data_IF_461427150444
#
_entry.id   IF_461427150444
#
_cell.length_a   1.000
_cell.length_b   1.000
_cell.length_c   1.000
_cell.angle_alpha   90.00
_cell.angle_beta   90.00
_cell.angle_gamma   90.00
#
_symmetry.space_group_name_H-M   'P 1'
#
loop_
_entity.id
_entity.type
_entity.pdbx_description
1 polymer ?
#
# COMPACT_ATOMS: atom_id res chain seq x y z
N UNK A 1 -4.74 38.96 10.54
CA UNK A 1 -5.04 38.07 10.38
C UNK A 1 -4.90 36.92 9.18
N UNK A 2 -4.40 36.25 7.87
CA UNK A 2 -4.91 35.59 7.04
C UNK A 2 -5.84 34.65 7.07
N UNK A 3 -7.06 34.52 7.32
CA UNK A 3 -7.98 33.04 6.90
C UNK A 3 -7.28 32.33 6.05
N UNK A 4 -5.94 31.54 6.04
CA UNK A 4 -5.80 30.65 5.27
C UNK A 4 -5.93 29.74 6.50
N UNK A 5 -6.73 28.46 5.20
CA UNK A 5 -6.99 27.00 6.32
C UNK A 5 -8.57 27.48 6.69
N UNK A 6 -9.37 27.73 6.19
CA UNK A 6 -11.00 27.03 6.70
C UNK A 6 -11.34 25.87 6.70
N UNK A 7 -10.51 24.90 6.01
CA UNK A 7 -10.84 23.25 5.96
C UNK A 7 -9.54 22.75 6.18
N UNK A 8 -9.41 21.29 6.91
CA UNK A 8 -8.23 21.07 6.36
C UNK A 8 -8.53 20.08 5.12
N UNK A 9 -6.31 20.06 4.52
CA UNK A 9 -7.00 19.81 3.44
C UNK A 9 -7.39 18.15 2.96
N UNK A 10 -8.10 17.32 1.91
CA UNK A 10 -8.53 16.39 2.08
C UNK A 10 -7.45 14.92 2.62
N UNK A 11 -7.46 14.27 3.62
CA UNK A 11 -6.49 13.04 3.24
C UNK A 11 -5.70 12.77 2.14
N UNK A 12 -4.55 12.97 1.74
CA UNK A 12 -4.05 12.91 0.39
C UNK A 12 -2.86 11.37 0.92
N UNK A 13 -3.52 10.38 -0.38
CA UNK A 13 -2.37 8.97 -0.55
C UNK A 13 -0.98 9.93 -0.50
N UNK A 14 0.18 9.63 0.32
CA UNK A 14 1.43 9.68 -0.51
C UNK A 14 1.52 7.72 -0.76
N UNK A 15 2.63 8.07 -1.61
CA UNK A 15 3.41 6.99 -2.47
C UNK A 15 4.46 7.47 -2.46
N UNK A 16 5.11 6.03 -1.74
CA UNK A 16 6.73 5.60 -2.43
C UNK A 16 7.19 3.79 -2.45
N UNK A 17 7.96 3.80 -3.27
CA UNK A 17 8.66 2.93 -3.53
C UNK A 17 10.16 3.06 -3.10
N UNK A 18 11.03 1.37 -2.64
CA UNK A 18 11.99 1.11 -2.41
C UNK A 18 12.52 -0.15 -2.99
N UNK A 19 13.66 -0.19 -3.67
CA UNK A 19 14.14 -1.60 -3.64
C UNK A 19 15.68 -1.64 -3.27
N UNK A 20 16.34 -2.81 -2.83
CA UNK A 20 17.13 -3.37 -2.16
C UNK A 20 18.11 -4.34 -2.87
N UNK A 21 19.27 -2.67 -3.70
CA UNK A 21 20.39 -3.21 -4.54
C UNK A 21 20.90 -4.80 -4.15
N UNK A 22 20.87 -5.26 -5.35
CA UNK A 22 21.23 -7.07 -4.91
C UNK A 22 23.15 -6.93 -4.88
N UNK A 23 23.65 -5.69 -5.06
CA UNK A 23 25.49 -5.74 -4.89
C UNK A 23 25.68 -5.30 -3.85
N UNK A 24 25.07 -4.03 -2.99
CA UNK A 24 25.40 -3.13 -2.24
C UNK A 24 24.32 -3.60 -0.67
N UNK A 25 23.23 -3.85 -0.88
CA UNK A 25 22.43 -4.19 0.05
C UNK A 25 21.98 -3.17 0.60
N UNK A 26 21.91 -1.62 -0.59
CA UNK A 26 21.04 -1.00 0.17
C UNK A 26 19.68 -0.51 -0.45
N UNK A 27 19.09 0.10 0.08
CA UNK A 27 17.32 1.13 -0.25
C UNK A 27 18.01 1.84 -1.31
N UNK A 28 17.19 1.61 -2.01
CA UNK A 28 17.20 3.08 -3.26
C UNK A 28 15.78 2.76 -3.79
N UNK A 29 15.47 4.67 -4.15
CA UNK A 29 14.55 4.86 -4.40
C UNK A 29 13.85 4.58 -5.88
N UNK A 30 14.30 3.59 -6.72
CA UNK A 30 14.40 3.23 -8.57
C UNK A 30 13.67 2.79 -9.19
N UNK A 31 12.22 2.50 -8.43
CA UNK A 31 11.38 1.79 -8.88
C UNK A 31 9.97 2.26 -8.89
N UNK A 32 8.63 1.73 -9.15
CA UNK A 32 7.46 2.31 -9.65
C UNK A 32 6.45 2.42 -8.42
N UNK A 33 6.01 3.51 -7.98
CA UNK A 33 5.25 3.55 -6.42
C UNK A 33 3.93 3.00 -6.97
N UNK A 34 2.86 3.30 -5.94
CA UNK A 34 1.64 3.04 -6.48
C UNK A 34 1.49 3.62 -7.50
N UNK A 35 0.24 3.83 -8.65
CA UNK A 35 0.19 4.55 -9.43
C UNK A 35 -1.71 4.18 -9.77
N UNK A 36 -2.17 5.27 -10.11
CA UNK A 36 -4.01 4.97 -10.19
C UNK A 36 -3.90 4.21 -11.53
N UNK A 37 -5.12 3.62 -12.01
CA UNK A 37 -5.26 3.06 -13.04
C UNK A 37 -5.73 3.78 -13.91
N UNK A 38 -5.48 3.54 -15.45
CA UNK A 38 -5.89 4.97 -16.53
C UNK A 38 -7.23 5.52 -16.68
N UNK A 39 -8.60 4.50 -16.24
CA UNK A 39 -9.92 5.05 -16.09
C UNK A 39 -10.31 5.64 -14.49
N UNK A 40 -9.01 5.29 -13.79
CA UNK A 40 -8.58 5.71 -12.49
C UNK A 40 -9.96 5.27 -11.08
N UNK A 41 -10.22 3.81 -11.74
CA UNK A 41 -10.91 2.62 -10.69
C UNK A 41 -10.52 2.05 -9.44
N UNK A 42 -9.46 2.12 -9.72
CA UNK A 42 -8.28 0.98 -8.33
C UNK A 42 -6.58 2.32 -8.53
N UNK A 43 -6.04 1.78 -7.35
CA UNK A 43 -4.75 2.04 -7.80
C UNK A 43 -3.73 0.75 -7.40
N UNK A 44 -3.02 0.44 -8.18
CA UNK A 44 -1.85 -0.35 -8.33
C UNK A 44 -0.04 -0.13 -7.28
N UNK A 45 0.38 -1.25 -6.94
CA UNK A 45 1.33 -1.13 -6.64
C UNK A 45 2.72 -0.80 -7.48
N UNK A 46 2.34 -0.70 -8.52
CA UNK A 46 3.40 -0.28 -9.58
C UNK A 46 3.65 -1.77 -10.50
N UNK A 47 4.95 -1.92 -11.03
CA UNK A 47 5.99 -3.21 -12.29
C UNK A 47 6.87 -3.78 -10.41
N UNK A 48 6.31 -4.58 -10.40
CA UNK A 48 6.94 -5.28 -9.28
C UNK A 48 7.72 -6.99 -9.49
N UNK A 49 7.80 -6.98 -10.92
CA UNK A 49 7.86 -8.27 -11.65
C UNK A 49 9.26 -8.00 -11.83
N UNK A 50 10.28 -9.41 -12.40
CA UNK A 50 11.38 -9.00 -12.41
C UNK A 50 12.88 -7.96 -12.22
N UNK A 51 12.64 -8.24 -10.87
CA UNK A 51 13.14 -6.85 -9.64
C UNK A 51 14.86 -6.98 -9.57
N UNK A 52 15.16 -8.06 -10.18
CA UNK A 52 16.98 -8.43 -10.59
C UNK A 52 17.12 -7.93 -11.41
N UNK A 53 16.91 -7.96 -12.73
CA UNK A 53 17.08 -7.93 -14.37
C UNK A 53 16.31 -5.96 -14.44
N UNK A 54 15.31 -5.55 -13.82
CA UNK A 54 14.45 -4.24 -14.00
C UNK A 54 15.30 -3.14 -13.34
N UNK A 55 15.45 -3.73 -11.59
CA UNK A 55 16.50 -2.68 -11.08
C UNK A 55 17.51 -3.21 -10.03
N UNK A 56 18.18 -4.44 -10.37
CA UNK A 56 19.33 -4.72 -9.78
C UNK A 56 18.89 -4.87 -8.57
N UNK A 57 17.58 -5.57 -8.10
CA UNK A 57 17.43 -6.11 -6.84
C UNK A 57 16.84 -7.08 -6.12
N UNK A 58 17.26 -7.44 -4.96
CA UNK A 58 16.91 -8.31 -3.94
C UNK A 58 15.78 -8.48 -3.27
N UNK A 59 14.92 -7.51 -2.98
CA UNK A 59 14.06 -6.91 -2.12
C UNK A 59 13.36 -5.45 -3.14
N UNK A 60 11.48 -5.78 -3.36
CA UNK A 60 11.40 -4.29 -3.15
C UNK A 60 10.22 -4.15 -2.70
N UNK A 61 9.61 -3.08 -1.84
CA UNK A 61 8.75 -2.51 -1.54
C UNK A 61 8.00 -1.56 -2.17
N UNK A 62 6.84 -1.76 -2.30
CA UNK A 62 5.63 -0.51 -2.93
C UNK A 62 4.79 0.00 -1.70
N UNK A 63 4.49 1.06 -1.24
CA UNK A 63 3.86 2.04 -0.19
C UNK A 63 2.49 2.73 -0.73
N UNK A 64 1.80 2.91 -0.18
CA UNK A 64 0.68 3.49 -0.48
C UNK A 64 0.49 4.07 1.45
N UNK A 65 0.70 5.30 1.61
CA UNK A 65 0.10 5.98 3.43
C UNK A 65 -0.99 6.77 2.98
N UNK A 66 -1.63 6.70 4.05
CA UNK A 66 -3.29 7.98 4.69
C UNK A 66 -2.89 8.15 5.81
N UNK A 67 -2.55 9.66 6.48
CA UNK A 67 -2.55 9.68 7.41
C UNK A 67 -4.34 10.35 7.93
N UNK A 68 -5.09 10.21 9.14
CA UNK A 68 -6.31 10.32 9.04
C UNK A 68 -6.90 10.36 10.48
N UNK A 69 -7.17 11.17 11.10
CA UNK A 69 -7.83 11.64 12.05
C UNK A 69 -8.86 11.21 12.45
N UNK A 70 -9.08 10.41 13.56
CA UNK A 70 -10.65 9.82 13.86
C UNK A 70 -11.00 10.67 15.59
N UNK A 71 -12.22 11.37 15.32
CA UNK A 71 -13.11 11.54 16.19
C UNK A 71 -13.61 11.13 17.30
N UNK A 72 -14.10 10.15 16.25
CA UNK A 72 -14.41 8.52 17.32
C UNK A 72 -13.86 7.22 17.23
N UNK A 73 -14.35 6.23 17.82
CA UNK A 73 -13.92 5.19 17.01
C UNK A 73 -14.34 4.64 15.76
N UNK A 74 -13.69 4.21 14.75
CA UNK A 74 -14.36 4.01 13.52
C UNK A 74 -13.74 2.80 13.10
N UNK A 75 -13.20 2.64 11.78
CA UNK A 75 -13.21 1.40 10.45
C UNK A 75 -12.69 1.97 9.36
N UNK A 76 -11.11 1.46 9.39
CA UNK A 76 -11.19 1.57 7.60
C UNK A 76 -11.60 0.51 6.76
N UNK A 77 -12.08 0.70 6.06
CA UNK A 77 -12.67 -0.56 5.24
C UNK A 77 -11.53 -0.28 3.58
N UNK A 78 -11.26 -1.27 2.44
CA UNK A 78 -11.13 -0.97 1.66
C UNK A 78 -11.30 -2.33 0.95
N UNK A 79 -11.58 -2.66 -0.34
CA UNK A 79 -11.22 -3.65 -1.55
C UNK A 79 -9.75 -3.69 -2.06
N UNK A 80 -9.39 -4.86 -2.20
CA UNK A 80 -8.29 -5.40 -2.59
C UNK A 80 -7.94 -6.71 -3.25
N UNK A 81 -7.26 -6.27 -4.14
CA UNK A 81 -6.85 -8.14 -4.96
C UNK A 81 -5.36 -7.98 -4.97
N UNK A 82 -4.99 -9.21 -4.96
CA UNK A 82 -3.63 -10.08 -5.01
C UNK A 82 -3.52 -10.60 -6.00
N UNK A 83 -2.29 -10.44 -6.83
CA UNK A 83 -2.22 -11.86 -8.14
C UNK A 83 -0.32 -11.75 -7.76
N UNK A 84 0.05 -12.82 -6.87
CA UNK A 84 2.04 -12.69 -6.46
C UNK A 84 2.39 -14.20 -5.99
N UNK A 85 3.57 -14.10 -5.83
CA UNK A 85 3.90 -15.47 -5.55
C UNK A 85 3.92 -15.98 -3.99
N UNK A 86 3.37 -16.82 -3.51
CA UNK A 86 2.66 -17.33 -1.69
C UNK A 86 3.95 -18.20 -1.84
N UNK A 87 4.67 -17.96 -0.79
CA UNK A 87 4.28 -16.76 0.60
C UNK A 87 4.95 -15.57 0.50
N UNK A 88 6.20 -14.96 -0.11
CA UNK A 88 6.86 -14.51 -0.29
C UNK A 88 6.52 -13.05 -0.39
N UNK A 89 5.33 -12.81 -1.27
CA UNK A 89 5.38 -11.72 -2.06
C UNK A 89 3.68 -11.44 -1.79
N UNK A 90 3.45 -10.03 -2.33
CA UNK A 90 2.27 -9.59 -1.70
C UNK A 90 1.91 -8.44 -0.62
N UNK A 91 0.62 -8.46 -0.31
CA UNK A 91 0.31 -7.20 0.29
C UNK A 91 -0.04 -6.87 1.96
N UNK A 92 0.58 -6.45 2.63
CA UNK A 92 0.47 -6.04 4.17
C UNK A 92 -0.01 -4.61 4.30
N UNK A 93 -1.03 -4.86 5.28
CA UNK A 93 -1.97 -3.38 5.45
C UNK A 93 -1.03 -3.27 7.12
N UNK A 94 -1.31 -2.05 7.85
CA UNK A 94 -0.53 -1.68 9.06
C UNK A 94 -1.28 -0.62 9.63
N UNK A 95 -1.27 -0.36 10.68
CA UNK A 95 -1.77 1.04 11.13
C UNK A 95 -0.96 1.41 12.26
N UNK A 96 -0.23 2.46 12.18
CA UNK A 96 0.78 3.15 13.29
C UNK A 96 2.29 1.78 13.24
N UNK A 97 2.45 1.56 12.25
CA UNK A 97 3.50 0.17 12.14
C UNK A 97 3.15 -1.14 12.70
N UNK A 98 1.69 -1.07 13.17
CA UNK A 98 0.88 -2.43 13.76
C UNK A 98 0.84 -3.55 12.71
N UNK A 99 0.92 -4.66 12.27
CA UNK A 99 0.13 -5.43 11.48
C UNK A 99 -1.15 -5.75 11.52
N UNK A 100 -2.17 -5.09 10.82
CA UNK A 100 -3.46 -5.32 11.12
C UNK A 100 -4.28 -6.73 9.91
N UNK A 101 -3.38 -6.60 9.02
CA UNK A 101 -3.43 -7.48 7.90
C UNK A 101 -2.33 -8.21 7.77
N UNK A 102 -1.96 -9.83 8.10
CA UNK A 102 -0.84 -10.32 7.07
C UNK A 102 -0.87 -10.39 5.74
N UNK A 103 0.30 -10.47 5.19
CA UNK A 103 0.54 -11.10 4.20
C UNK A 103 -0.15 -12.01 3.18
N UNK A 104 -1.12 -11.15 2.16
CA UNK A 104 -1.74 -11.67 1.36
C UNK A 104 -1.19 -11.94 0.23
N UNK A 105 -0.85 -12.97 -0.68
CA UNK A 105 -0.20 -13.12 -1.91
C UNK A 105 -1.23 -13.27 -2.83
N UNK A 106 -2.69 -13.80 -2.37
CA UNK A 106 -3.02 -14.31 -3.88
C UNK A 106 -4.95 -14.12 -3.65
N UNK A 107 -6.14 -13.48 -4.08
CA UNK A 107 -7.23 -13.40 -3.63
C UNK A 107 -8.08 -13.91 -5.07
N UNK A 108 -9.17 -14.04 -4.80
CA UNK A 108 -10.19 -15.11 -5.95
C UNK A 108 -10.88 -13.65 -6.85
N UNK A 109 -10.12 -12.78 -7.19
CA UNK A 109 -10.68 -11.52 -7.18
C UNK A 109 -10.56 -10.67 -6.25
N UNK A 110 -11.71 -9.42 -6.62
CA UNK A 110 -11.79 -8.44 -5.39
C UNK A 110 -12.05 -8.68 -4.09
N UNK A 111 -11.41 -8.63 -2.84
CA UNK A 111 -11.87 -9.18 -1.27
C UNK A 111 -11.99 -7.70 -0.58
N UNK A 112 -12.77 -7.79 -0.03
CA UNK A 112 -12.99 -6.55 1.40
C UNK A 112 -12.03 -7.22 2.44
N UNK A 113 -12.03 -5.67 2.73
CA UNK A 113 -10.94 -5.86 4.34
C UNK A 113 -11.40 -5.08 5.07
N UNK A 114 -11.63 -5.11 6.49
CA UNK A 114 -11.96 -4.19 7.23
C UNK A 114 -11.36 -4.00 9.11
N UNK A 115 -10.92 -2.65 9.15
CA UNK A 115 -10.43 -2.97 10.82
C UNK A 115 -10.61 -2.00 11.08
N UNK A 116 -10.97 -2.00 12.81
CA UNK A 116 -11.27 -1.08 13.66
C UNK A 116 -10.30 0.27 13.76
N UNK A 117 -10.22 1.45 14.38
CA UNK A 117 -9.05 2.68 14.54
C UNK A 117 -10.04 2.86 15.79
N UNK A 118 -8.97 3.11 16.78
CA UNK A 118 -9.20 4.08 17.71
C UNK A 118 -9.37 5.80 17.73
N UNK A 119 -9.49 6.62 18.66
CA UNK A 119 -9.82 7.81 18.35
C UNK A 119 -8.61 8.26 18.11
N UNK A 120 -7.70 9.38 17.28
CA UNK A 120 -6.47 9.80 17.49
C UNK A 120 -6.30 10.23 15.94
N UNK A 121 -4.86 10.49 15.93
CA UNK A 121 -4.25 10.43 14.68
C UNK A 121 -3.65 9.23 14.29
N UNK A 122 -3.67 8.64 13.15
CA UNK A 122 -2.93 6.91 12.77
C UNK A 122 -3.11 7.67 11.37
N UNK A 123 -1.55 6.64 11.08
CA UNK A 123 -0.83 6.18 9.94
C UNK A 123 -1.25 5.02 9.37
N UNK A 124 -2.18 5.29 8.24
CA UNK A 124 -2.53 3.92 7.53
C UNK A 124 -1.91 3.26 6.47
N UNK A 125 -0.95 2.31 5.83
CA UNK A 125 -0.15 1.47 5.22
C UNK A 125 -0.66 0.42 4.32
N UNK A 126 -0.52 0.47 3.48
CA UNK A 126 -0.57 -0.62 2.45
C UNK A 126 0.75 -0.90 2.00
N UNK A 127 1.36 -2.05 2.02
CA UNK A 127 2.85 -2.36 1.47
C UNK A 127 2.61 -3.69 0.88
N UNK A 128 3.04 -3.89 -0.59
CA UNK A 128 3.23 -4.74 -1.40
C UNK A 128 4.67 -4.91 -1.36
N UNK A 129 5.01 -6.03 -0.96
CA UNK A 129 6.30 -7.02 -0.90
C UNK A 129 6.71 -7.77 -1.80
N UNK A 130 7.87 -7.97 -2.55
CA UNK A 130 8.92 -8.28 -3.43
C UNK A 130 9.76 -8.67 -3.38
N UNK A 131 10.18 -10.37 -3.53
CA UNK A 131 11.33 -10.33 -3.53
C UNK A 131 12.06 -10.84 -4.76
N UNK A 132 13.52 -11.13 -4.97
CA UNK A 132 13.57 -11.38 -6.08
C UNK A 132 13.57 -13.05 -6.81
N UNK A 133 13.09 -13.80 -5.85
CA UNK A 133 12.71 -15.01 -6.00
C UNK A 133 11.17 -15.35 -7.53
N UNK A 134 11.51 -16.48 -8.30
CA UNK A 134 10.47 -16.29 -9.17
C UNK A 134 9.01 -15.24 -9.52
N UNK A 135 8.92 -14.79 -10.52
CA UNK A 135 7.71 -14.47 -11.08
C UNK A 135 6.37 -15.57 -10.84
N UNK A 136 5.65 -14.91 -10.03
CA UNK A 136 4.12 -15.73 -10.34
C UNK A 136 3.55 -15.13 -10.25
N UNK A 137 2.08 -15.11 -11.29
CA UNK A 137 0.78 -14.01 -11.88
C UNK A 137 1.36 -12.74 -12.10
N UNK A 138 1.05 -11.87 -11.24
CA UNK A 138 1.27 -10.12 -12.18
C UNK A 138 1.91 -9.61 -11.09
N UNK A 139 2.72 -10.21 -10.02
CA UNK A 139 3.46 -9.70 -8.93
C UNK A 139 2.93 -8.22 -8.20
N UNK A 140 1.47 -8.30 -8.00
CA UNK A 140 0.74 -6.81 -8.57
C UNK A 140 -0.45 -7.06 -6.92
N UNK A 141 -0.39 -6.09 -6.58
CA UNK A 141 -1.56 -5.67 -5.75
C UNK A 141 -2.48 -4.49 -6.11
N UNK A 142 -3.46 -4.88 -5.84
CA UNK A 142 -4.42 -3.32 -6.25
C UNK A 142 -5.57 -2.92 -4.80
N UNK A 143 -5.53 -1.94 -5.23
CA UNK A 143 -6.73 -1.05 -4.40
C UNK A 143 -8.25 -0.44 -4.64
N UNK A 144 -9.24 -0.54 -4.06
CA UNK A 144 -10.43 0.34 -4.67
C UNK A 144 -11.33 0.61 -3.47
N UNK A 145 -11.99 1.60 -3.82
CA UNK A 145 -12.90 2.11 -2.48
C UNK A 145 -12.45 1.89 -1.28
N UNK A 146 -11.79 2.84 -0.79
CA UNK A 146 -10.81 3.02 0.47
C UNK A 146 -11.94 3.69 1.34
N UNK A 147 -12.65 3.42 2.56
CA UNK A 147 -13.82 4.27 3.20
C UNK A 147 -13.56 4.21 4.38
N UNK A 148 -13.38 5.14 5.50
CA UNK A 148 -12.82 5.54 6.50
C UNK A 148 -13.98 6.30 7.26
N UNK A 149 -14.93 5.79 8.44
CA UNK A 149 -15.44 6.00 9.47
C UNK A 149 -14.81 6.56 10.38
N UNK A 150 -15.66 7.58 11.26
CA UNK A 150 -14.80 7.94 12.90
C UNK A 150 -14.20 9.29 12.51
N UNK A 151 -13.81 9.79 11.49
CA UNK A 151 -13.32 10.91 10.97
C UNK A 151 -14.37 12.53 11.03
N UNK A 152 -15.31 12.42 11.64
CA UNK A 152 -16.36 13.46 11.42
C UNK A 152 -17.36 13.17 12.07
#
# INVERSE_FOLDING_TARGET
MTNAWSRALPPAFDTECASRDANTGAWVNNCMPWTSDVDGGYVMSGNNSNIASTYNADRLYAILRLTATFVRPGNVTFQFKVDAEAPYDGLTFMVDGIVEMKMVSTTNGWADATFGVSTGSHVLVWKYSKNSGGDWGLDLAALRVVEITGTR
#
